data_IF_552209061879
#
_entry.id   IF_552209061879
#
_cell.length_a   1.000
_cell.length_b   1.000
_cell.length_c   1.000
_cell.angle_alpha   90.00
_cell.angle_beta   90.00
_cell.angle_gamma   90.00
#
_symmetry.space_group_name_H-M   'P 1'
#
loop_
_entity.id
_entity.type
_entity.pdbx_description
1 polymer ?
#
# COMPACT_ATOMS: atom_id res chain seq x y z
N UNK A 1 -5.79 -55.98 -221.68
CA UNK A 1 -6.24 -56.92 -222.60
C UNK A 1 -5.72 -56.40 -223.88
N UNK A 2 -5.51 -57.46 -224.68
CA UNK A 2 -5.08 -56.86 -225.85
C UNK A 2 -5.92 -56.63 -226.96
N UNK A 3 -6.25 -55.44 -227.69
CA UNK A 3 -7.06 -55.01 -228.62
C UNK A 3 -6.82 -56.22 -230.10
N UNK A 4 -8.21 -56.48 -230.65
CA UNK A 4 -8.66 -57.83 -231.31
C UNK A 4 -7.55 -57.44 -232.79
N UNK A 5 -6.83 -58.76 -233.49
CA UNK A 5 -6.25 -58.78 -234.85
C UNK A 5 -7.35 -57.74 -235.78
N UNK A 6 -8.66 -58.11 -236.09
CA UNK A 6 -9.41 -56.71 -236.86
C UNK A 6 -9.22 -55.41 -236.78
N UNK A 7 -8.95 -55.42 -235.54
CA UNK A 7 -8.65 -53.64 -235.44
C UNK A 7 -7.54 -52.92 -235.90
N UNK A 8 -6.95 -54.19 -235.91
CA UNK A 8 -5.00 -53.40 -236.52
C UNK A 8 -4.95 -54.02 -238.85
N UNK A 9 -6.22 -55.07 -238.64
CA UNK A 9 -6.29 -55.17 -240.22
C UNK A 9 -7.07 -53.64 -240.80
N UNK A 10 -7.93 -53.20 -240.18
CA UNK A 10 -8.67 -51.99 -240.34
C UNK A 10 -8.43 -50.34 -240.21
N UNK A 11 -7.21 -50.67 -239.55
CA UNK A 11 -6.52 -49.49 -239.43
C UNK A 11 -5.65 -49.15 -240.81
N UNK A 12 -5.40 -50.55 -240.94
CA UNK A 12 -3.87 -50.63 -242.09
C UNK A 12 -4.56 -50.32 -244.06
N UNK A 13 -5.58 -50.57 -244.00
CA UNK A 13 -6.30 -49.75 -245.09
C UNK A 13 -7.02 -48.44 -245.12
N UNK A 14 -6.34 -47.81 -244.00
CA UNK A 14 -6.87 -45.87 -244.01
C UNK A 14 -5.65 -45.05 -244.68
N UNK A 15 -6.00 -44.01 -244.87
CA UNK A 15 -5.08 -43.22 -245.57
C UNK A 15 -4.05 -42.67 -244.54
N UNK A 16 -3.18 -42.03 -244.78
CA UNK A 16 -1.48 -41.90 -243.48
C UNK A 16 -2.33 -41.23 -242.72
N UNK A 17 -3.18 -40.08 -242.83
CA UNK A 17 -3.52 -39.08 -241.94
C UNK A 17 -4.74 -39.55 -240.78
N UNK A 18 -5.61 -40.68 -241.63
CA UNK A 18 -6.58 -41.22 -240.73
C UNK A 18 -5.94 -42.21 -239.13
N UNK A 19 -4.68 -43.09 -239.69
CA UNK A 19 -4.16 -44.07 -239.03
C UNK A 19 -3.42 -43.45 -237.74
N UNK A 20 -2.72 -42.53 -238.20
CA UNK A 20 -1.89 -41.63 -237.19
C UNK A 20 -3.31 -40.88 -235.97
N UNK A 21 -4.05 -40.92 -236.02
CA UNK A 21 -5.47 -40.51 -235.18
C UNK A 21 -6.15 -41.63 -234.72
N UNK A 22 -6.07 -42.83 -234.85
CA UNK A 22 -6.50 -43.51 -234.41
C UNK A 22 -5.55 -44.27 -233.18
N UNK A 23 -4.25 -44.58 -233.79
CA UNK A 23 -3.29 -44.86 -232.81
C UNK A 23 -2.69 -43.82 -231.96
N UNK A 24 -3.29 -42.36 -231.95
CA UNK A 24 -2.94 -41.89 -231.06
C UNK A 24 -3.95 -42.15 -229.56
N UNK A 25 -5.46 -42.23 -230.36
CA UNK A 25 -6.58 -42.63 -229.31
C UNK A 25 -6.12 -43.73 -229.09
N UNK A 26 -5.69 -45.07 -229.31
CA UNK A 26 -5.42 -45.97 -228.75
C UNK A 26 -4.40 -45.96 -227.78
N UNK A 27 -3.44 -45.02 -227.82
CA UNK A 27 -2.35 -44.82 -226.89
C UNK A 27 -2.85 -44.02 -225.43
N UNK A 28 -4.08 -43.14 -225.53
CA UNK A 28 -4.57 -42.62 -225.22
C UNK A 28 -5.39 -43.12 -224.00
N UNK A 29 -6.27 -44.14 -223.78
CA UNK A 29 -6.96 -44.70 -223.51
C UNK A 29 -6.00 -45.83 -222.25
N UNK A 30 -5.00 -46.05 -222.74
CA UNK A 30 -4.03 -46.98 -222.04
C UNK A 30 -3.16 -46.53 -220.73
N UNK A 31 -3.36 -45.15 -220.96
CA UNK A 31 -3.07 -44.32 -219.44
C UNK A 31 -3.37 -44.16 -218.45
N UNK A 32 -5.17 -44.83 -218.50
CA UNK A 32 -5.97 -44.22 -217.17
C UNK A 32 -5.98 -45.17 -216.20
N UNK A 33 -5.89 -46.19 -216.27
CA UNK A 33 -6.40 -48.04 -215.83
C UNK A 33 -5.51 -48.80 -215.31
N UNK A 34 -4.23 -48.23 -214.57
CA UNK A 34 -3.46 -49.03 -213.49
C UNK A 34 -3.03 -48.19 -212.38
N UNK A 35 -3.86 -48.21 -211.45
CA UNK A 35 -3.39 -47.83 -209.98
C UNK A 35 -4.06 -49.04 -209.43
N UNK A 36 -3.25 -50.34 -208.61
CA UNK A 36 -3.63 -50.69 -207.55
C UNK A 36 -2.84 -50.77 -206.11
N UNK A 37 -3.55 -50.67 -205.30
CA UNK A 37 -2.89 -50.53 -203.67
C UNK A 37 -2.24 -52.41 -203.89
N UNK A 38 -0.87 -51.50 -202.78
CA UNK A 38 0.08 -52.60 -202.67
C UNK A 38 0.15 -53.22 -201.53
N UNK A 39 0.79 -54.32 -201.76
CA UNK A 39 0.86 -55.06 -200.38
C UNK A 39 1.35 -54.25 -199.11
N UNK A 40 2.39 -53.20 -199.36
CA UNK A 40 2.96 -51.83 -198.62
C UNK A 40 1.96 -51.31 -197.43
N UNK A 41 0.93 -50.82 -198.56
CA UNK A 41 0.18 -50.23 -197.52
C UNK A 41 -0.78 -50.80 -196.61
N UNK A 42 -1.02 -51.56 -197.53
CA UNK A 42 -1.71 -52.58 -196.24
C UNK A 42 -1.11 -53.44 -194.62
N UNK A 43 0.07 -53.48 -195.03
CA UNK A 43 1.29 -53.76 -194.11
C UNK A 43 0.90 -51.87 -192.87
N UNK A 44 1.12 -50.89 -193.19
CA UNK A 44 0.69 -49.86 -192.48
C UNK A 44 -0.04 -49.48 -192.19
N UNK A 45 -1.24 -50.35 -192.59
CA UNK A 45 -2.78 -50.36 -191.71
C UNK A 45 -2.66 -51.30 -190.66
N UNK A 46 -2.23 -52.54 -190.78
CA UNK A 46 -1.68 -53.21 -189.83
C UNK A 46 -0.64 -53.28 -188.49
N UNK A 47 0.00 -51.90 -189.08
CA UNK A 47 0.91 -51.49 -187.95
C UNK A 47 0.28 -50.41 -187.07
N UNK A 48 -0.29 -49.89 -187.67
CA UNK A 48 -1.63 -48.49 -187.01
C UNK A 48 -2.18 -49.52 -186.35
N UNK A 49 -3.29 -50.14 -186.40
CA UNK A 49 -3.60 -51.18 -186.28
C UNK A 49 -3.54 -51.84 -184.79
N UNK A 50 -2.36 -52.56 -184.65
CA UNK A 50 -1.47 -53.14 -183.77
C UNK A 50 -1.04 -52.05 -183.25
N UNK A 51 -0.65 -51.09 -183.60
CA UNK A 51 -0.18 -49.47 -181.97
C UNK A 51 -1.47 -49.25 -181.69
N UNK A 52 -2.34 -49.24 -182.40
CA UNK A 52 -3.60 -48.81 -181.55
C UNK A 52 -4.37 -49.86 -180.72
N UNK A 53 -3.95 -51.24 -180.66
CA UNK A 53 -4.58 -52.37 -179.98
C UNK A 53 -3.23 -52.20 -178.65
N UNK A 54 -2.37 -51.47 -178.69
CA UNK A 54 -1.26 -51.70 -177.76
C UNK A 54 -1.81 -50.07 -176.71
N UNK A 55 -2.10 -48.68 -178.03
CA UNK A 55 -2.87 -47.61 -176.95
C UNK A 55 -3.87 -47.95 -175.62
N UNK A 56 -4.81 -48.57 -176.59
CA UNK A 56 -6.01 -49.07 -176.17
C UNK A 56 -5.79 -50.28 -174.94
N UNK A 57 -4.48 -51.03 -175.04
CA UNK A 57 -4.10 -51.94 -173.83
C UNK A 57 -3.58 -51.00 -172.66
N UNK A 58 -2.38 -49.77 -173.11
CA UNK A 58 -2.29 -49.08 -172.28
C UNK A 58 -2.79 -48.17 -171.50
N UNK A 59 -4.26 -48.09 -172.42
CA UNK A 59 -5.34 -47.17 -171.60
C UNK A 59 -6.44 -47.80 -170.77
N UNK A 60 -6.24 -48.74 -171.34
CA UNK A 60 -7.22 -49.86 -169.84
C UNK A 60 -6.38 -50.69 -168.89
N UNK A 61 -5.04 -49.70 -168.75
CA UNK A 61 -4.14 -50.14 -167.99
C UNK A 61 -3.86 -48.80 -166.71
N UNK A 62 -4.01 -47.53 -167.67
CA UNK A 62 -3.96 -46.27 -166.82
C UNK A 62 -5.48 -46.33 -166.33
N UNK A 63 -6.72 -46.92 -166.71
CA UNK A 63 -7.88 -46.73 -166.35
C UNK A 63 -8.27 -47.47 -165.12
N UNK A 64 -7.62 -48.85 -165.14
CA UNK A 64 -7.57 -49.88 -163.81
C UNK A 64 -6.78 -49.09 -163.01
N UNK A 65 -5.45 -48.62 -163.17
CA UNK A 65 -4.48 -47.62 -162.04
C UNK A 65 -4.67 -46.53 -161.57
N UNK A 66 -5.80 -45.37 -162.58
CA UNK A 66 -6.77 -44.77 -161.94
C UNK A 66 -8.11 -45.18 -160.97
N UNK A 67 -9.03 -46.18 -161.59
CA UNK A 67 -9.78 -46.58 -160.90
C UNK A 67 -9.00 -47.19 -159.00
N UNK A 68 -7.89 -48.21 -159.26
CA UNK A 68 -7.31 -48.35 -157.89
C UNK A 68 -6.99 -47.19 -157.46
N UNK A 69 -6.06 -45.76 -157.90
CA UNK A 69 -6.15 -44.97 -156.99
C UNK A 69 -7.41 -44.22 -156.21
N UNK A 70 -8.62 -44.35 -156.89
CA UNK A 70 -9.74 -43.48 -156.60
C UNK A 70 -10.25 -44.89 -155.51
N UNK A 71 -9.99 -45.87 -155.18
CA UNK A 71 -10.00 -46.29 -154.00
C UNK A 71 -9.68 -46.38 -153.45
N UNK A 72 -8.29 -45.81 -153.18
CA UNK A 72 -7.34 -45.97 -152.21
C UNK A 72 -7.60 -44.40 -151.90
N UNK A 73 -7.96 -43.71 -152.55
CA UNK A 73 -8.35 -42.69 -152.35
C UNK A 73 -9.79 -42.19 -151.42
N UNK A 74 -11.03 -42.94 -151.96
CA UNK A 74 -12.04 -43.20 -151.14
C UNK A 74 -11.46 -43.66 -149.49
N UNK A 75 -10.61 -44.99 -149.22
CA UNK A 75 -10.21 -45.09 -148.20
C UNK A 75 -9.35 -44.60 -147.31
N UNK A 76 -8.75 -43.60 -147.77
CA UNK A 76 -7.57 -42.36 -147.52
C UNK A 76 -9.08 -41.85 -146.97
N UNK A 77 -10.22 -41.18 -147.45
CA UNK A 77 -11.19 -40.34 -147.25
C UNK A 77 -11.94 -40.77 -146.04
N UNK A 78 -12.26 -42.26 -145.89
CA UNK A 78 -12.76 -42.81 -144.94
C UNK A 78 -12.26 -42.48 -143.37
N UNK A 79 -11.15 -43.35 -143.94
CA UNK A 79 -9.94 -43.20 -142.80
C UNK A 79 -9.78 -41.37 -141.98
N UNK A 80 -9.52 -40.13 -142.90
CA UNK A 80 -9.83 -39.16 -142.66
C UNK A 80 -11.06 -39.07 -141.81
N UNK A 81 -12.38 -38.99 -142.41
CA UNK A 81 -13.32 -38.82 -141.89
C UNK A 81 -13.52 -39.67 -140.54
N UNK A 82 -13.32 -40.79 -139.83
CA UNK A 82 -13.48 -41.28 -139.00
C UNK A 82 -12.15 -40.81 -138.03
N UNK A 83 -10.94 -40.19 -138.44
CA UNK A 83 -10.33 -39.33 -137.55
C UNK A 83 -10.46 -38.13 -136.73
N UNK A 84 -11.48 -37.36 -138.02
CA UNK A 84 -12.14 -35.98 -137.60
C UNK A 84 -13.25 -36.27 -136.47
N UNK A 85 -13.85 -37.18 -136.95
CA UNK A 85 -15.35 -37.60 -135.49
C UNK A 85 -14.05 -38.19 -134.40
N UNK A 86 -13.04 -38.92 -134.79
CA UNK A 86 -12.51 -38.95 -133.34
C UNK A 86 -11.71 -38.19 -132.47
N UNK A 87 -11.45 -36.92 -133.78
CA UNK A 87 -10.80 -35.99 -132.97
C UNK A 87 -11.88 -35.10 -132.16
N UNK A 88 -12.69 -34.67 -133.14
CA UNK A 88 -14.42 -34.12 -132.35
C UNK A 88 -14.53 -34.43 -131.36
N UNK A 89 -14.76 -36.27 -131.34
CA UNK A 89 -15.19 -36.43 -129.72
C UNK A 89 -13.99 -35.88 -128.72
N UNK A 90 -12.74 -36.26 -128.96
CA UNK A 90 -11.54 -35.89 -128.15
C UNK A 90 -11.68 -34.31 -127.82
N UNK A 91 -12.06 -33.78 -128.57
CA UNK A 91 -12.33 -31.98 -128.36
C UNK A 91 -13.55 -31.37 -127.71
N UNK A 92 -14.21 -32.59 -127.56
CA UNK A 92 -15.64 -32.31 -127.17
C UNK A 92 -15.29 -33.01 -125.38
N UNK A 93 -14.57 -34.44 -125.21
CA UNK A 93 -13.60 -34.54 -124.13
C UNK A 93 -12.88 -33.54 -123.51
N UNK A 94 -12.27 -32.60 -124.13
CA UNK A 94 -11.31 -31.94 -123.36
C UNK A 94 -12.45 -30.52 -122.77
N UNK A 95 -13.14 -30.00 -123.88
CA UNK A 95 -14.21 -28.79 -123.27
C UNK A 95 -14.66 -29.42 -122.08
N UNK A 96 -15.61 -30.80 -121.98
CA UNK A 96 -15.94 -31.28 -120.46
C UNK A 96 -14.89 -31.30 -119.28
N UNK A 97 -13.86 -31.67 -119.59
CA UNK A 97 -12.68 -31.76 -118.87
C UNK A 97 -12.19 -30.08 -118.33
N UNK A 98 -12.01 -29.35 -119.06
CA UNK A 98 -12.06 -28.11 -119.09
C UNK A 98 -12.70 -27.19 -118.03
N UNK A 99 -14.35 -27.49 -118.17
CA UNK A 99 -15.45 -27.17 -117.52
C UNK A 99 -15.20 -27.79 -116.15
N UNK A 100 -15.18 -28.80 -115.99
CA UNK A 100 -15.07 -29.63 -115.15
C UNK A 100 -13.54 -28.97 -113.80
N UNK A 101 -12.80 -28.96 -114.57
CA UNK A 101 -11.30 -27.95 -113.95
C UNK A 101 -11.51 -26.61 -113.78
N UNK A 102 -12.58 -25.65 -114.64
CA UNK A 102 -12.84 -24.32 -114.10
C UNK A 102 -13.47 -24.57 -112.88
N UNK A 103 -15.03 -25.63 -112.87
CA UNK A 103 -15.49 -25.61 -111.55
C UNK A 103 -14.63 -25.87 -110.36
N UNK A 104 -13.79 -26.92 -110.07
CA UNK A 104 -12.98 -27.37 -109.36
C UNK A 104 -12.19 -25.96 -109.18
N UNK A 105 -11.56 -25.35 -109.99
CA UNK A 105 -11.01 -24.06 -109.61
C UNK A 105 -11.66 -23.48 -108.89
N UNK A 106 -13.35 -22.79 -109.06
CA UNK A 106 -13.83 -21.95 -108.03
C UNK A 106 -14.44 -22.78 -107.02
N UNK A 107 -14.54 -24.04 -106.75
CA UNK A 107 -14.44 -24.20 -105.77
C UNK A 107 -13.40 -24.31 -104.60
N UNK A 108 -12.29 -24.81 -105.20
CA UNK A 108 -10.90 -24.60 -104.25
C UNK A 108 -10.79 -23.32 -103.79
N UNK A 109 -10.96 -22.02 -105.01
CA UNK A 109 -11.16 -20.33 -104.47
C UNK A 109 -12.02 -20.03 -103.07
N UNK A 110 -13.22 -20.72 -103.70
CA UNK A 110 -14.45 -20.64 -102.47
C UNK A 110 -13.63 -21.43 -101.10
N UNK A 111 -13.54 -22.34 -101.10
CA UNK A 111 -12.64 -23.16 -99.96
C UNK A 111 -11.32 -22.16 -99.03
N UNK A 112 -10.30 -21.62 -100.08
CA UNK A 112 -9.72 -20.66 -99.68
C UNK A 112 -10.20 -19.46 -98.94
N UNK A 113 -10.94 -19.03 -99.61
CA UNK A 113 -11.87 -17.39 -98.69
C UNK A 113 -12.71 -18.01 -97.21
N UNK A 114 -13.53 -19.33 -97.53
CA UNK A 114 -13.66 -19.64 -96.30
C UNK A 114 -12.23 -19.96 -95.36
N UNK A 115 -11.45 -20.27 -95.78
CA UNK A 115 -10.40 -20.81 -94.75
C UNK A 115 -9.87 -19.83 -94.29
N UNK A 116 -9.69 -18.80 -95.02
CA UNK A 116 -9.07 -17.39 -94.49
C UNK A 116 -9.90 -16.55 -93.59
N UNK A 117 -11.02 -16.33 -93.62
CA UNK A 117 -12.45 -16.24 -92.94
C UNK A 117 -12.16 -16.35 -91.59
N UNK A 118 -12.10 -18.01 -92.03
CA UNK A 118 -12.20 -18.88 -90.20
C UNK A 118 -10.52 -18.74 -89.72
N UNK A 119 -9.19 -18.23 -90.61
CA UNK A 119 -8.30 -18.13 -89.94
C UNK A 119 -8.07 -16.67 -89.10
N UNK A 120 -8.80 -15.61 -89.78
CA UNK A 120 -8.75 -14.53 -89.09
C UNK A 120 -9.68 -14.80 -87.79
N UNK A 121 -11.12 -15.14 -87.81
CA UNK A 121 -11.74 -15.38 -86.78
C UNK A 121 -10.83 -15.88 -85.23
N UNK A 122 -10.15 -17.03 -86.36
CA UNK A 122 -9.29 -17.68 -84.88
C UNK A 122 -8.28 -16.74 -84.48
N UNK A 123 -7.65 -15.42 -85.28
CA UNK A 123 -6.84 -15.01 -84.91
C UNK A 123 -7.58 -14.05 -83.78
N UNK A 124 -8.58 -13.74 -83.95
CA UNK A 124 -9.20 -12.57 -83.03
C UNK A 124 -9.16 -13.22 -81.99
N UNK A 125 -10.13 -14.27 -81.81
CA UNK A 125 -10.04 -14.87 -80.78
C UNK A 125 -8.69 -15.47 -79.63
N UNK A 126 -7.64 -15.42 -80.21
CA UNK A 126 -6.32 -15.58 -79.78
C UNK A 126 -6.11 -13.97 -79.37
N UNK A 127 -6.32 -13.14 -79.90
CA UNK A 127 -6.30 -11.90 -79.31
C UNK A 127 -7.08 -10.99 -78.10
N UNK A 128 -8.13 -11.86 -78.04
CA UNK A 128 -9.42 -11.97 -77.19
C UNK A 128 -8.67 -12.50 -75.87
N UNK A 129 -8.20 -13.77 -76.21
CA UNK A 129 -7.87 -14.97 -74.79
C UNK A 129 -7.09 -13.73 -74.30
N UNK A 130 -5.81 -13.38 -75.18
CA UNK A 130 -4.40 -12.83 -74.64
C UNK A 130 -4.66 -11.47 -73.75
N UNK A 131 -6.00 -10.67 -74.02
CA UNK A 131 -6.32 -9.72 -73.25
C UNK A 131 -7.21 -10.19 -71.96
N UNK A 132 -7.64 -11.43 -71.95
CA UNK A 132 -8.36 -11.95 -71.00
C UNK A 132 -7.37 -12.56 -69.90
N UNK A 133 -6.25 -13.01 -70.50
CA UNK A 133 -5.32 -13.84 -69.57
C UNK A 133 -4.60 -12.68 -69.16
N UNK A 134 -4.29 -11.36 -69.58
CA UNK A 134 -3.88 -10.25 -69.08
C UNK A 134 -4.31 -9.39 -67.65
N UNK A 135 -5.76 -9.24 -68.28
CA UNK A 135 -6.65 -8.82 -66.92
C UNK A 135 -6.91 -9.76 -66.09
N UNK A 136 -6.48 -11.57 -66.07
CA UNK A 136 -6.39 -12.22 -64.85
C UNK A 136 -5.16 -12.31 -64.11
N UNK A 137 -4.01 -12.10 -64.95
CA UNK A 137 -2.67 -11.81 -64.18
C UNK A 137 -2.66 -10.06 -63.31
N UNK A 138 -3.39 -9.32 -63.88
CA UNK A 138 -3.72 -7.79 -62.98
C UNK A 138 -4.61 -8.39 -61.43
N UNK A 139 -5.19 -9.14 -61.88
CA UNK A 139 -6.12 -9.24 -60.98
C UNK A 139 -5.65 -10.20 -59.68
N UNK A 140 -5.10 -11.04 -60.14
CA UNK A 140 -4.40 -11.70 -59.58
C UNK A 140 -3.71 -11.09 -58.46
N UNK A 141 -2.86 -10.24 -59.26
CA UNK A 141 -1.79 -9.16 -58.50
C UNK A 141 -2.58 -8.28 -57.37
N UNK A 142 -3.49 -7.48 -57.79
CA UNK A 142 -4.43 -7.26 -56.75
C UNK A 142 -4.77 -7.91 -55.95
N UNK A 143 -5.11 -9.10 -55.96
CA UNK A 143 -5.55 -10.38 -54.73
C UNK A 143 -4.43 -10.32 -53.79
N UNK A 144 -3.11 -10.57 -54.66
CA UNK A 144 -2.00 -10.98 -53.85
C UNK A 144 -1.80 -9.67 -52.52
N UNK A 145 -1.80 -8.23 -53.83
CA UNK A 145 -1.71 -7.31 -53.00
C UNK A 145 -2.47 -6.64 -51.30
N UNK A 146 -3.90 -7.07 -51.75
CA UNK A 146 -5.08 -6.95 -50.61
C UNK A 146 -5.12 -8.41 -50.01
N UNK A 147 -4.34 -9.40 -49.77
CA UNK A 147 -4.07 -10.31 -49.26
C UNK A 147 -2.83 -9.74 -48.02
N UNK A 148 -1.68 -9.88 -48.55
CA UNK A 148 -0.68 -9.08 -48.37
C UNK A 148 -1.09 -7.79 -47.22
N UNK A 149 -2.44 -7.07 -47.28
CA UNK A 149 -2.44 -5.72 -46.44
C UNK A 149 -3.18 -6.21 -45.60
N UNK A 150 -4.12 -7.40 -45.80
CA UNK A 150 -5.06 -8.05 -44.68
C UNK A 150 -4.01 -8.85 -43.39
N UNK A 151 -3.09 -9.76 -44.06
CA UNK A 151 -1.99 -10.18 -43.38
C UNK A 151 -1.22 -9.14 -42.33
N UNK A 152 -0.51 -8.03 -42.91
CA UNK A 152 -0.61 -6.81 -42.09
C UNK A 152 -1.87 -6.46 -41.46
N UNK A 153 -2.48 -6.05 -41.03
CA UNK A 153 -3.42 -5.88 -40.73
C UNK A 153 -3.94 -6.98 -39.38
N UNK A 154 -3.95 -8.05 -39.61
CA UNK A 154 -4.04 -8.94 -38.64
C UNK A 154 -3.03 -9.12 -37.76
N UNK A 155 -1.29 -9.17 -38.10
CA UNK A 155 -0.71 -8.66 -37.58
C UNK A 155 -0.84 -7.33 -36.09
N UNK A 156 -0.82 -6.62 -36.68
CA UNK A 156 -1.27 -4.89 -35.97
C UNK A 156 -2.25 -5.39 -34.76
N UNK A 157 -3.37 -5.95 -35.45
CA UNK A 157 -4.47 -6.56 -34.10
C UNK A 157 -4.18 -7.62 -33.58
N UNK A 158 -3.26 -8.62 -33.77
CA UNK A 158 -2.57 -9.24 -32.88
C UNK A 158 -1.40 -8.24 -31.35
N UNK A 159 -0.76 -7.65 -31.93
CA UNK A 159 0.06 -6.55 -31.50
C UNK A 159 -0.74 -5.96 -30.71
N UNK A 160 -1.91 -5.38 -30.84
CA UNK A 160 -2.83 -4.29 -30.32
C UNK A 160 -3.26 -5.00 -29.05
N UNK A 161 -3.69 -6.62 -30.02
CA UNK A 161 -4.33 -7.66 -28.53
C UNK A 161 -3.54 -7.63 -27.27
N UNK A 162 -1.96 -8.34 -27.63
CA UNK A 162 -1.06 -8.69 -26.67
C UNK A 162 -0.66 -6.94 -25.80
N UNK A 163 -0.75 -6.34 -26.35
CA UNK A 163 -0.44 -4.79 -25.30
C UNK A 163 -2.27 -4.49 -24.33
N UNK A 164 -3.30 -5.04 -25.15
CA UNK A 164 -3.92 -5.35 -23.68
C UNK A 164 -4.20 -5.76 -23.35
N UNK A 165 -4.21 -7.56 -22.96
CA UNK A 165 -3.67 -8.30 -22.07
C UNK A 165 -2.89 -7.65 -21.66
N UNK A 166 -1.67 -7.05 -21.72
CA UNK A 166 -0.82 -6.63 -20.69
C UNK A 166 -1.26 -5.71 -19.80
N UNK A 167 -2.19 -4.98 -20.35
CA UNK A 167 -2.40 -3.58 -19.80
C UNK A 167 -3.42 -4.17 -18.86
N UNK A 168 -4.38 -5.17 -19.16
CA UNK A 168 -5.46 -6.04 -18.06
C UNK A 168 -4.78 -6.76 -17.27
N UNK A 169 -3.33 -7.38 -17.32
CA UNK A 169 -2.94 -7.85 -15.81
C UNK A 169 -1.78 -6.89 -15.01
N UNK A 170 -1.55 -5.74 -15.74
CA UNK A 170 -1.31 -4.23 -14.49
C UNK A 170 -2.36 -3.90 -14.17
N UNK A 171 -3.93 -3.87 -14.56
CA UNK A 171 -4.44 -3.21 -14.23
C UNK A 171 -5.11 -4.20 -12.98
N UNK A 172 -5.20 -5.42 -13.28
CA UNK A 172 -5.67 -6.66 -11.78
C UNK A 172 -4.64 -6.60 -10.95
N UNK A 173 -2.77 -6.58 -11.20
CA UNK A 173 -2.11 -6.06 -9.83
C UNK A 173 -2.14 -4.66 -9.56
N UNK A 174 -2.45 -3.59 -9.80
CA UNK A 174 -3.08 -2.37 -9.55
C UNK A 174 -3.89 -2.75 -8.53
N UNK A 175 -5.19 -3.60 -9.02
CA UNK A 175 -6.37 -3.62 -8.17
C UNK A 175 -6.20 -4.47 -6.62
N UNK A 176 -5.39 -5.67 -7.20
CA UNK A 176 -4.97 -6.41 -5.53
C UNK A 176 -4.02 -5.30 -4.80
N UNK A 177 -3.15 -4.77 -5.30
CA UNK A 177 -2.43 -3.59 -4.70
C UNK A 177 -3.80 -2.94 -3.53
N UNK A 178 -4.14 -2.24 -4.41
CA UNK A 178 -5.33 -0.99 -3.94
C UNK A 178 -6.27 -2.35 -2.29
N UNK A 179 -6.96 -3.54 -2.92
CA UNK A 179 -7.43 -4.02 -1.97
C UNK A 179 -6.81 -4.55 -0.84
N UNK A 180 -4.97 -4.83 -0.70
CA UNK A 180 -3.82 -4.75 0.18
C UNK A 180 -3.93 -3.65 1.36
N UNK A 181 -3.83 -2.54 0.38
CA UNK A 181 -4.16 -1.15 0.74
C UNK A 181 -5.12 -0.53 1.97
N UNK A 182 -6.32 -0.91 1.69
CA UNK A 182 -7.63 -1.05 2.09
C UNK A 182 -7.59 -1.61 3.19
N UNK A 183 -7.58 -3.10 3.28
CA UNK A 183 -7.15 -3.81 4.75
C UNK A 183 -6.04 -3.42 5.44
N UNK A 184 -5.01 -2.77 4.91
CA UNK A 184 -4.31 -2.13 6.34
C UNK A 184 -4.76 -0.91 6.79
N UNK A 185 -5.66 -0.22 6.04
CA UNK A 185 -6.21 1.07 6.87
C UNK A 185 -7.12 0.80 7.34
N UNK A 186 -7.99 -0.72 7.08
CA UNK A 186 -9.45 -1.16 8.41
C UNK A 186 -8.85 -1.30 9.27
N UNK A 187 -7.28 -2.07 9.45
CA UNK A 187 -6.90 -2.88 10.47
C UNK A 187 -6.32 -1.27 11.36
N UNK A 188 -5.72 -0.11 10.84
CA UNK A 188 -5.16 0.61 11.41
C UNK A 188 -5.94 1.89 12.38
N UNK A 189 -7.47 1.80 11.30
CA UNK A 189 -8.41 2.46 11.69
C UNK A 189 -8.79 1.76 13.37
N UNK A 190 -9.32 0.07 13.45
CA UNK A 190 -9.64 -0.30 14.68
C UNK A 190 -8.62 0.28 15.23
N UNK A 191 -7.40 -0.39 15.36
CA UNK A 191 -6.52 0.18 16.36
C UNK A 191 -6.49 1.15 16.65
N UNK A 192 -6.79 2.56 16.41
CA UNK A 192 -7.10 3.81 16.27
C UNK A 192 -8.59 4.21 17.55
N UNK A 193 -9.54 3.25 17.04
CA UNK A 193 -10.91 3.23 17.19
C UNK A 193 -10.56 2.73 18.81
N UNK A 194 -9.73 1.40 19.18
CA UNK A 194 -9.27 1.02 20.43
C UNK A 194 -8.53 1.73 21.13
N UNK A 195 -7.49 2.48 20.73
CA UNK A 195 -6.85 3.63 21.65
C UNK A 195 -7.74 5.05 21.96
N UNK A 196 -8.58 5.00 21.54
CA UNK A 196 -9.60 6.39 21.70
C UNK A 196 -10.79 5.68 22.63
N UNK A 197 -10.89 4.41 22.66
CA UNK A 197 -12.04 3.84 24.03
C UNK A 197 -10.89 3.81 25.09
N UNK A 198 -9.79 3.08 25.01
CA UNK A 198 -8.70 3.26 26.07
C UNK A 198 -8.85 4.62 26.71
N UNK A 199 -8.41 5.45 26.06
CA UNK A 199 -8.17 7.02 26.60
C UNK A 199 -9.59 7.60 26.74
N UNK A 200 -10.95 7.46 26.09
CA UNK A 200 -11.99 7.72 27.32
C UNK A 200 -12.10 7.14 28.42
N UNK A 201 -11.80 5.51 28.88
CA UNK A 201 -11.26 4.94 30.03
C UNK A 201 -11.02 5.46 31.12
N UNK A 202 -9.72 6.09 30.69
CA UNK A 202 -8.43 6.59 31.35
C UNK A 202 -9.09 8.46 32.26
N UNK A 203 -9.04 9.00 31.18
CA UNK A 203 -10.46 10.26 31.11
C UNK A 203 -11.25 9.92 32.32
N UNK A 204 -12.26 8.77 32.26
CA UNK A 204 -13.43 8.76 33.37
C UNK A 204 -12.31 8.59 34.65
N UNK A 205 -11.67 7.25 34.36
CA UNK A 205 -11.00 7.18 36.15
C UNK A 205 -10.11 8.53 36.43
N UNK A 206 -9.58 9.31 35.75
CA UNK A 206 -9.24 10.29 36.29
C UNK A 206 -9.88 11.65 36.70
N UNK A 207 -11.00 11.72 36.29
CA UNK A 207 -12.52 12.90 36.29
C UNK A 207 -12.75 11.72 38.15
N UNK A 208 -12.91 10.90 38.00
CA UNK A 208 -13.30 10.12 39.01
C UNK A 208 -12.28 10.37 40.66
N UNK A 209 -10.89 10.20 40.42
CA UNK A 209 -10.00 10.44 41.45
C UNK A 209 -9.87 12.02 41.09
N UNK A 210 -10.25 12.95 40.78
CA UNK A 210 -9.96 14.69 40.63
C UNK A 210 -11.30 15.07 41.85
N UNK A 211 -12.65 13.84 41.73
CA UNK A 211 -13.59 14.25 42.93
C UNK A 211 -13.42 13.99 43.84
N UNK A 212 -12.54 12.22 44.30
CA UNK A 212 -12.31 12.12 45.61
C UNK A 212 -11.25 12.83 45.92
N UNK A 213 -10.55 13.56 45.40
CA UNK A 213 -9.67 14.57 46.11
C UNK A 213 -10.21 15.87 46.35
N UNK A 214 -11.14 15.86 45.65
CA UNK A 214 -11.68 17.53 46.01
C UNK A 214 -12.65 17.04 46.98
N UNK A 215 -12.86 15.91 47.47
CA UNK A 215 -13.76 15.65 48.71
C UNK A 215 -12.67 15.79 49.43
N UNK A 216 -12.27 14.93 49.33
CA UNK A 216 -11.16 14.39 50.83
C UNK A 216 -10.18 16.13 51.27
N UNK A 217 -10.02 17.29 50.04
CA UNK A 217 -10.29 18.37 50.33
C UNK A 217 -10.72 19.32 51.08
N UNK A 218 -12.27 18.52 50.97
CA UNK A 218 -13.33 19.43 51.35
C UNK A 218 -13.22 19.20 52.67
N UNK A 219 -13.29 17.93 53.17
CA UNK A 219 -13.30 17.51 54.94
C UNK A 219 -11.79 17.51 55.28
N UNK A 220 -10.46 18.09 54.46
CA UNK A 220 -9.30 18.70 55.21
C UNK A 220 -9.72 19.63 55.96
N UNK A 221 -10.63 20.64 55.01
CA UNK A 221 -10.97 22.05 54.90
C UNK A 221 -11.81 21.55 56.90
N UNK A 222 -12.75 21.12 56.96
CA UNK A 222 -13.63 21.04 57.71
C UNK A 222 -12.52 20.92 59.31
N UNK A 223 -11.82 19.53 59.05
CA UNK A 223 -10.86 19.89 59.92
C UNK A 223 -10.30 20.91 61.24
N UNK A 224 -9.87 21.44 59.92
CA UNK A 224 -8.99 22.70 60.19
C UNK A 224 -9.66 23.29 60.82
N UNK A 225 -10.87 23.76 60.36
CA UNK A 225 -11.75 24.85 61.42
C UNK A 225 -12.25 24.03 62.46
N UNK A 226 -12.39 22.87 62.78
CA UNK A 226 -12.80 22.21 63.81
C UNK A 226 -11.45 22.43 64.74
N UNK A 227 -10.17 21.97 64.42
CA UNK A 227 -8.85 22.38 65.13
C UNK A 227 -9.13 23.61 65.02
N UNK A 228 -9.16 24.95 64.41
CA UNK A 228 -8.85 26.36 65.20
C UNK A 228 -9.85 26.77 65.76
N UNK A 229 -11.05 26.17 66.07
CA UNK A 229 -12.33 25.98 67.44
C UNK A 229 -11.75 25.58 68.28
N UNK A 230 -11.23 24.74 68.60
CA UNK A 230 -10.20 23.54 69.24
C UNK A 230 -9.55 24.40 70.43
N UNK A 231 -9.01 25.08 69.56
CA UNK A 231 -7.52 25.71 69.72
C UNK A 231 -7.78 26.62 70.58
N UNK A 232 -8.77 27.57 69.45
CA UNK A 232 -9.62 28.97 70.42
C UNK A 232 -10.22 28.16 71.43
N UNK A 233 -10.71 27.53 71.96
CA UNK A 233 -11.20 27.11 73.62
C UNK A 233 -10.02 26.68 74.46
N UNK A 234 -8.99 25.88 73.54
CA UNK A 234 -8.50 25.71 74.87
C UNK A 234 -7.32 27.54 74.83
N UNK A 235 -6.93 27.94 73.97
CA UNK A 235 -6.85 29.50 74.52
C UNK A 235 -7.40 29.87 76.01
N UNK A 236 -8.74 30.48 75.23
CA UNK A 236 -10.07 30.71 76.30
C UNK A 236 -9.67 30.16 77.74
N UNK A 237 -9.38 28.47 77.89
CA UNK A 237 -9.46 27.44 79.00
C UNK A 237 -7.85 27.92 79.61
N UNK A 238 -7.14 28.58 78.98
CA UNK A 238 -5.61 29.09 79.89
C UNK A 238 -5.51 29.76 80.18
N UNK A 239 -6.21 30.98 79.66
CA UNK A 239 -6.22 32.38 80.20
C UNK A 239 -7.53 32.61 81.29
N UNK A 240 -8.43 31.67 81.60
CA UNK A 240 -9.21 31.74 82.60
C UNK A 240 -8.14 30.86 84.16
N UNK A 241 -7.52 29.75 83.52
CA UNK A 241 -6.41 28.64 84.35
C UNK A 241 -5.44 30.15 85.01
N UNK A 242 -5.11 30.87 84.11
CA UNK A 242 -4.03 31.59 84.58
C UNK A 242 -4.48 33.06 85.38
N UNK A 243 -6.33 33.33 85.02
CA UNK A 243 -6.74 34.36 86.29
C UNK A 243 -6.95 33.87 87.48
N UNK A 244 -7.56 32.24 87.33
CA UNK A 244 -7.79 31.37 88.94
C UNK A 244 -6.54 31.71 89.43
N UNK A 245 -5.54 31.26 89.48
CA UNK A 245 -3.99 30.63 89.66
C UNK A 245 -3.97 32.41 90.49
N UNK A 246 -3.79 33.45 89.53
CA UNK A 246 -3.77 34.68 89.99
C UNK A 246 -4.36 34.65 91.17
N UNK A 247 -5.39 34.24 91.27
CA UNK A 247 -6.44 35.01 92.64
C UNK A 247 -6.03 33.66 93.36
N UNK A 248 -5.91 32.63 92.96
CA UNK A 248 -5.07 31.83 94.14
C UNK A 248 -4.41 32.01 94.83
N UNK A 249 -3.00 32.84 93.91
CA UNK A 249 -2.04 33.39 94.68
C UNK A 249 -2.14 34.33 95.88
N UNK A 250 -3.46 35.24 94.94
CA UNK A 250 -3.57 36.45 95.93
C UNK A 250 -4.13 36.27 97.40
N UNK A 251 -5.07 34.86 97.30
CA UNK A 251 -5.46 34.44 98.40
C UNK A 251 -4.52 33.47 99.20
N UNK A 252 -3.56 33.11 98.81
CA UNK A 252 -2.89 32.60 99.89
C UNK A 252 -1.99 33.67 100.53
N UNK A 253 -1.33 34.49 99.59
CA UNK A 253 -0.52 35.87 100.33
C UNK A 253 -1.25 35.89 101.45
N UNK A 254 -2.69 36.09 101.35
CA UNK A 254 -3.67 36.92 102.58
C UNK A 254 -3.47 35.44 103.87
N UNK A 255 -3.81 34.43 103.56
CA UNK A 255 -3.74 33.47 104.21
C UNK A 255 -2.42 33.55 105.03
N UNK A 256 -1.51 33.38 104.41
CA UNK A 256 0.08 33.21 105.08
C UNK A 256 0.14 34.92 106.09
N UNK A 257 -0.17 36.16 105.44
CA UNK A 257 -0.63 36.97 106.44
C UNK A 257 -1.60 36.64 107.96
N UNK A 258 -2.33 35.98 108.09
CA UNK A 258 -3.18 35.97 108.70
C UNK A 258 -2.96 34.77 109.86
N UNK A 259 -1.61 34.04 108.74
CA UNK A 259 -0.93 32.59 109.70
C UNK A 259 0.26 33.00 110.54
N UNK A 260 0.29 34.29 110.08
CA UNK A 260 1.62 35.43 110.96
C UNK A 260 1.38 35.83 112.33
N UNK A 261 -0.12 36.29 111.71
CA UNK A 261 -0.64 37.52 113.15
C UNK A 261 -0.99 36.21 113.86
N UNK A 262 -1.88 34.88 113.91
CA UNK A 262 -2.54 33.96 114.62
C UNK A 262 -0.84 33.38 115.34
N UNK A 263 0.31 33.27 114.79
CA UNK A 263 1.48 32.66 115.38
C UNK A 263 1.90 33.75 116.43
N UNK A 264 1.56 35.15 116.58
CA UNK A 264 2.34 36.12 117.45
C UNK A 264 1.48 36.28 118.71
N UNK A 265 -0.13 35.97 118.27
CA UNK A 265 -1.29 36.30 119.04
C UNK A 265 -0.61 34.47 120.23
N UNK A 266 -0.30 33.33 119.87
CA UNK A 266 0.04 32.38 120.25
C UNK A 266 1.34 32.54 121.16
N UNK A 267 2.12 33.33 120.75
CA UNK A 267 3.58 34.01 121.83
C UNK A 267 2.92 34.52 122.79
N UNK A 268 2.39 35.40 122.61
CA UNK A 268 1.60 36.66 123.58
C UNK A 268 0.92 35.33 124.83
N UNK A 269 0.64 34.35 124.38
CA UNK A 269 -0.64 34.04 125.45
C UNK A 269 0.31 32.68 125.97
N UNK A 270 1.31 32.52 125.97
CA UNK A 270 2.81 31.87 126.39
C UNK A 270 3.33 31.88 127.74
N UNK A 271 3.17 33.34 127.51
CA UNK A 271 3.95 34.44 128.68
C UNK A 271 3.60 34.67 129.88
N UNK A 272 1.65 34.98 129.49
CA UNK A 272 1.09 35.02 130.53
C UNK A 272 0.61 34.19 131.32
N UNK A 273 0.80 32.41 130.96
CA UNK A 273 0.82 31.13 132.14
C UNK A 273 2.10 31.47 132.56
N UNK A 274 3.13 31.93 132.36
CA UNK A 274 5.11 31.83 132.88
C UNK A 274 4.43 32.72 134.81
N UNK A 275 4.04 33.81 134.48
CA UNK A 275 3.59 35.03 135.50
C UNK A 275 3.05 34.50 136.59
N UNK A 276 1.66 33.69 136.45
CA UNK A 276 0.73 32.99 137.03
C UNK A 276 2.36 32.27 138.27
N UNK A 277 2.51 31.23 137.58
CA UNK A 277 3.26 30.52 138.50
C UNK A 277 4.31 31.38 139.26
N UNK A 278 5.00 32.08 139.03
CA UNK A 278 6.13 32.94 139.44
C UNK A 278 5.17 33.86 140.79
N UNK A 279 3.66 34.37 140.21
CA UNK A 279 3.21 35.15 141.43
C UNK A 279 2.60 34.13 142.86
N UNK A 280 2.44 32.80 142.33
CA UNK A 280 1.71 31.86 143.39
C UNK A 280 2.95 31.60 144.11
N UNK A 281 4.11 31.46 144.08
CA UNK A 281 5.54 31.39 144.37
C UNK A 281 5.87 32.11 145.15
N UNK A 282 5.79 33.22 144.83
CA UNK A 282 6.34 34.39 145.69
C UNK A 282 5.11 34.47 147.09
N UNK A 283 4.18 34.06 147.17
CA UNK A 283 3.31 33.85 148.74
C UNK A 283 4.03 32.76 149.20
N UNK A 284 3.85 31.44 148.79
CA UNK A 284 4.23 30.31 149.72
C UNK A 284 5.43 29.84 149.84
N UNK A 285 6.34 30.52 149.05
CA UNK A 285 8.18 29.72 149.45
C UNK A 285 8.57 30.65 150.75
N UNK A 286 7.99 31.69 150.95
CA UNK A 286 8.58 32.09 152.74
C UNK A 286 8.11 31.31 153.91
N UNK A 287 6.72 31.03 154.03
CA UNK A 287 6.39 29.74 154.68
C UNK A 287 7.01 28.18 154.42
N UNK A 288 7.05 27.51 153.09
CA UNK A 288 8.01 26.73 152.38
C UNK A 288 9.48 26.57 153.05
N UNK A 289 9.88 27.51 152.82
CA UNK A 289 11.62 27.83 153.63
C UNK A 289 11.73 27.66 154.67
N UNK A 290 10.70 28.22 155.46
CA UNK A 290 11.05 28.41 156.65
C UNK A 290 10.90 26.62 157.62
N UNK A 291 9.93 26.46 156.95
CA UNK A 291 8.96 24.74 157.65
C UNK A 291 10.17 23.84 156.73
N UNK A 292 10.81 24.23 155.65
CA UNK A 292 11.41 22.34 155.33
C UNK A 292 13.08 22.83 155.33
N UNK A 293 13.39 23.97 155.34
CA UNK A 293 15.00 24.62 155.65
C UNK A 293 14.98 25.26 156.57
N UNK A 294 14.29 25.83 157.45
CA UNK A 294 14.29 26.66 159.07
C UNK A 294 15.24 27.78 158.00
N UNK A 295 14.71 28.36 157.36
CA UNK A 295 14.98 29.76 156.51
C UNK A 295 14.02 30.64 157.05
N UNK A 296 14.76 31.78 157.62
CA UNK A 296 13.02 33.09 157.56
C UNK A 296 13.48 34.27 156.46
N UNK A 297 12.93 34.53 155.69
CA UNK A 297 12.99 35.13 154.30
C UNK A 297 12.44 36.72 155.63
N UNK A 298 13.92 37.27 154.87
CA UNK A 298 13.92 38.75 154.94
C UNK A 298 13.50 39.50 153.95
N UNK A 299 12.34 40.29 154.52
CA UNK A 299 11.35 41.34 153.43
C UNK A 299 10.66 40.30 152.58
N UNK A 300 10.10 40.50 150.99
CA UNK A 300 9.98 39.51 149.85
C UNK A 300 10.48 39.35 149.26
N UNK A 301 10.15 38.11 148.23
CA UNK A 301 10.86 37.58 147.46
C UNK A 301 10.53 38.49 145.96
N UNK A 302 10.97 38.41 145.41
CA UNK A 302 10.31 39.37 144.21
C UNK A 302 11.13 38.59 143.11
N UNK A 303 10.69 39.07 141.33
CA UNK A 303 11.81 38.89 140.19
C UNK A 303 12.47 40.30 140.21
N UNK A 304 13.87 39.90 140.03
CA UNK A 304 14.78 41.30 140.05
C UNK A 304 15.51 40.66 138.71
N UNK A 305 16.03 41.84 138.15
CA UNK A 305 17.47 42.18 137.27
C UNK A 305 18.82 42.66 137.70
N UNK A 306 19.69 41.77 137.90
CA UNK A 306 20.59 41.45 138.71
C UNK A 306 22.03 42.08 137.46
N UNK A 307 22.69 43.13 137.97
CA UNK A 307 23.55 44.15 136.68
C UNK A 307 24.60 42.76 136.80
N UNK A 308 25.09 41.86 135.91
CA UNK A 308 26.22 41.12 135.52
C UNK A 308 27.32 41.72 134.94
N UNK A 309 27.12 43.18 134.59
CA UNK A 309 28.10 44.24 133.74
C UNK A 309 27.84 45.22 133.36
N UNK A 310 28.48 46.18 132.45
CA UNK A 310 28.24 47.40 131.70
C UNK A 310 26.63 46.93 131.15
N UNK A 311 25.30 47.73 131.25
CA UNK A 311 24.42 47.06 130.57
C UNK A 311 23.87 45.65 130.20
N UNK A 312 24.24 44.57 131.27
CA UNK A 312 23.62 43.46 131.14
C UNK A 312 23.42 42.91 132.15
N UNK A 313 21.89 42.41 132.19
CA UNK A 313 21.39 42.20 133.38
C UNK A 313 20.80 40.71 133.58
N UNK A 314 21.08 39.95 134.62
CA UNK A 314 20.44 38.66 134.58
C UNK A 314 19.31 39.02 135.71
N UNK A 315 18.18 38.46 134.66
CA UNK A 315 16.83 38.29 135.12
C UNK A 315 16.44 36.80 135.73
N UNK A 316 16.19 37.45 137.22
CA UNK A 316 16.34 35.90 137.92
C UNK A 316 14.87 36.13 138.51
N UNK A 317 14.06 35.37 138.56
CA UNK A 317 12.23 35.07 138.56
C UNK A 317 12.19 34.72 140.08
N UNK A 318 13.26 34.42 141.31
CA UNK A 318 12.85 34.33 142.28
C UNK A 318 14.23 34.76 143.31
N UNK A 319 14.27 36.21 143.85
CA UNK A 319 15.15 36.83 144.71
C UNK A 319 14.66 37.01 145.68
N UNK A 320 16.00 36.87 146.90
CA UNK A 320 15.62 37.63 148.02
C UNK A 320 16.81 37.61 149.31
N UNK A 321 16.81 37.57 150.58
CA UNK A 321 17.90 37.40 151.60
C UNK A 321 16.90 36.79 152.33
N UNK A 322 17.73 35.57 153.29
CA UNK A 322 17.32 34.82 154.57
C UNK A 322 18.10 34.57 155.43
N UNK A 323 17.38 34.03 156.75
CA UNK A 323 18.14 34.16 157.80
C UNK A 323 17.99 32.76 158.10
N UNK A 324 19.22 31.72 158.68
CA UNK A 324 19.40 30.39 159.46
C UNK A 324 20.39 30.13 159.85
N UNK A 325 20.12 30.30 161.54
CA UNK A 325 21.07 29.66 161.85
C UNK A 325 22.20 30.82 162.45
N UNK A 326 21.49 31.97 162.14
CA UNK A 326 22.31 33.39 162.65
C UNK A 326 22.95 33.51 161.69
N UNK A 327 22.96 33.47 160.48
CA UNK A 327 23.54 33.19 159.53
C UNK A 327 22.98 33.39 157.77
N UNK A 328 23.58 34.91 157.38
CA UNK A 328 22.50 35.07 155.95
C UNK A 328 22.77 34.39 155.14
N UNK A 329 21.99 33.91 154.10
CA UNK A 329 21.16 33.39 153.24
C UNK A 329 20.61 34.28 151.78
N UNK A 330 21.14 33.84 150.61
CA UNK A 330 20.99 34.30 149.21
C UNK A 330 19.59 33.69 149.11
N UNK A 331 18.21 33.95 148.84
CA UNK A 331 17.49 33.05 148.19
C UNK A 331 17.30 33.24 146.20
N UNK A 332 17.67 31.94 145.98
CA UNK A 332 17.24 32.11 144.16
C UNK A 332 16.67 31.56 143.68
N UNK A 333 15.70 31.60 142.51
CA UNK A 333 15.02 30.59 142.23
C UNK A 333 14.56 30.86 141.02
N UNK A 334 14.25 30.15 139.98
CA UNK A 334 13.63 29.65 138.72
C UNK A 334 12.34 29.96 138.68
N UNK A 335 11.27 30.05 137.92
CA UNK A 335 9.75 29.01 137.54
C UNK A 335 9.90 28.69 136.35
N UNK A 336 9.63 27.95 136.13
CA UNK A 336 9.37 26.86 134.53
C UNK A 336 7.68 26.04 134.69
N UNK A 337 7.24 26.36 133.48
CA UNK A 337 5.88 25.65 133.41
C UNK A 337 5.88 24.30 134.02
N UNK A 338 7.14 24.07 132.74
CA UNK A 338 7.59 22.44 132.96
C UNK A 338 8.81 22.23 133.22
N UNK A 339 9.60 22.02 134.04
CA UNK A 339 10.78 21.85 134.24
C UNK A 339 11.60 20.43 133.23
N UNK A 340 12.59 20.59 132.96
CA UNK A 340 13.61 19.99 132.21
C UNK A 340 14.92 19.57 132.63
N UNK A 341 16.01 18.79 132.52
CA UNK A 341 17.13 18.67 132.92
C UNK A 341 18.04 19.72 132.24
N UNK A 342 17.71 20.35 130.98
CA UNK A 342 18.69 21.54 131.02
C UNK A 342 17.94 22.80 131.59
N UNK A 343 16.69 22.99 132.24
CA UNK A 343 16.38 24.30 132.64
C UNK A 343 17.39 24.14 134.65
N UNK A 344 17.37 22.64 134.75
CA UNK A 344 18.18 22.90 135.85
C UNK A 344 19.69 23.12 135.77
N UNK A 345 20.36 22.41 134.67
CA UNK A 345 21.57 22.83 134.45
C UNK A 345 21.74 24.46 133.68
N UNK A 346 21.02 25.21 133.03
CA UNK A 346 21.07 26.49 132.93
C UNK A 346 20.87 27.47 134.22
N UNK A 347 19.66 27.59 135.46
CA UNK A 347 19.37 27.85 137.05
C UNK A 347 21.07 27.33 137.27
N UNK A 348 21.72 26.48 137.41
CA UNK A 348 22.67 25.89 137.96
C UNK A 348 23.82 26.99 137.45
N UNK A 349 24.00 27.48 136.29
CA UNK A 349 24.73 28.88 135.74
C UNK A 349 24.38 29.43 136.39
N UNK A 350 22.96 30.44 136.27
CA UNK A 350 22.65 31.79 136.53
C UNK A 350 23.00 31.30 137.98
N UNK A 351 22.96 30.84 139.09
CA UNK A 351 23.68 30.32 140.29
C UNK A 351 25.00 31.02 140.39
N UNK A 352 25.30 30.23 139.63
CA UNK A 352 27.52 30.53 139.71
C UNK A 352 27.37 32.24 139.09
N UNK A 353 26.61 32.21 137.87
CA UNK A 353 27.25 33.69 137.92
C UNK A 353 26.97 35.03 139.39
N UNK A 354 25.40 34.28 140.13
CA UNK A 354 25.14 35.06 141.01
C UNK A 354 25.83 34.87 142.04
N UNK A 355 26.84 34.22 142.30
CA UNK A 355 27.69 33.58 143.79
C UNK A 355 28.44 34.65 143.08
N UNK A 356 29.04 34.89 142.23
CA UNK A 356 30.31 35.71 141.42
C UNK A 356 30.30 37.10 141.97
N UNK A 357 28.91 37.36 141.86
CA UNK A 357 28.16 38.81 142.17
C UNK A 357 27.98 39.29 143.64
N UNK A 358 27.23 38.01 144.70
CA UNK A 358 26.78 38.08 146.19
C UNK A 358 27.64 37.17 146.35
N UNK A 359 28.63 37.34 146.76
CA UNK A 359 29.68 36.30 147.72
C UNK A 359 28.86 35.60 149.17
N UNK A 360 27.61 35.78 148.71
CA UNK A 360 26.90 35.07 150.21
C UNK A 360 26.59 33.28 149.84
N UNK A 361 25.97 32.60 150.91
CA UNK A 361 26.01 31.59 150.40
C UNK A 361 24.38 31.23 150.15
N UNK A 362 24.05 30.28 149.15
CA UNK A 362 22.32 30.74 148.40
C UNK A 362 22.14 29.19 148.49
N UNK A 363 20.54 29.52 149.05
CA UNK A 363 19.68 28.71 148.92
C UNK A 363 19.10 29.09 147.38
N UNK A 364 19.21 27.54 146.91
CA UNK A 364 18.64 27.25 145.58
C UNK A 364 17.28 26.23 145.09
N UNK A 365 16.32 27.45 144.38
CA UNK A 365 15.07 26.63 144.54
C UNK A 365 14.41 26.79 143.14
N UNK A 366 13.33 25.87 142.85
CA UNK A 366 13.07 25.45 141.17
C UNK A 366 11.29 25.70 141.59
N UNK A 367 10.79 26.38 140.92
CA UNK A 367 9.09 26.08 141.08
C UNK A 367 9.08 25.59 140.05
N UNK A 368 8.09 24.48 139.93
CA UNK A 368 7.16 24.05 138.50
C UNK A 368 5.85 23.67 138.58
N UNK A 369 4.78 23.85 137.89
CA UNK A 369 3.65 22.94 137.75
C UNK A 369 4.42 21.21 137.73
N UNK A 370 5.41 20.63 136.97
CA UNK A 370 5.21 19.01 136.93
C UNK A 370 7.07 19.16 136.49
N UNK A 371 7.26 17.97 137.06
CA UNK A 371 8.65 17.81 136.54
C UNK A 371 8.69 16.31 136.39
N UNK A 372 9.43 15.51 135.76
CA UNK A 372 9.41 13.90 135.43
C UNK A 372 10.63 13.75 136.27
N UNK A 373 10.32 12.35 137.39
CA UNK A 373 10.94 11.93 138.01
C UNK A 373 12.13 11.86 138.08
N UNK A 374 13.23 11.24 136.95
CA UNK A 374 14.74 11.89 136.74
C UNK A 374 15.00 13.45 136.99
N UNK A 375 13.97 14.19 136.13
CA UNK A 375 14.85 15.73 136.39
C UNK A 375 14.36 16.03 137.83
N UNK A 376 13.25 15.28 138.80
CA UNK A 376 13.30 15.72 140.18
C UNK A 376 14.44 15.45 140.73
N UNK A 377 14.83 14.26 140.63
CA UNK A 377 16.66 13.54 141.24
C UNK A 377 17.61 14.10 140.75
N UNK A 378 17.92 14.53 139.47
CA UNK A 378 18.59 15.29 138.88
C UNK A 378 19.01 16.70 140.19
N UNK A 379 18.16 17.75 139.75
CA UNK A 379 18.04 18.49 140.72
C UNK A 379 18.68 19.03 142.07
N UNK A 380 17.74 17.45 142.71
CA UNK A 380 17.85 17.08 144.37
C UNK A 380 19.46 16.68 144.71
N UNK A 381 19.88 15.71 143.48
CA UNK A 381 21.58 15.36 143.54
C UNK A 381 22.12 16.60 143.33
N UNK A 382 21.35 18.06 142.66
CA UNK A 382 22.52 19.27 142.32
C UNK A 382 22.44 20.35 143.64
N UNK A 383 21.79 19.57 144.77
CA UNK A 383 21.65 20.44 145.73
C UNK A 383 20.70 22.04 145.77
N UNK A 384 19.66 21.46 144.31
CA UNK A 384 18.60 22.50 144.16
C UNK A 384 17.04 21.99 144.53
N UNK A 385 16.46 23.10 145.63
CA UNK A 385 15.38 21.91 146.43
C UNK A 385 13.98 22.86 145.20
N UNK A 386 13.64 21.83 145.27
CA UNK A 386 12.05 21.88 144.10
C UNK A 386 10.75 22.22 144.95
N UNK A 387 10.06 22.93 144.37
CA UNK A 387 8.54 23.25 145.04
C UNK A 387 7.98 23.06 143.59
N UNK A 388 6.64 22.80 143.94
CA UNK A 388 6.03 22.34 143.11
C UNK A 388 4.52 23.42 143.32
N UNK A 389 3.81 23.82 141.75
CA UNK A 389 2.78 24.86 142.01
C UNK A 389 1.59 24.00 143.39
N UNK A 390 1.86 22.95 143.61
CA UNK A 390 0.51 22.21 144.14
C UNK A 390 0.79 22.41 146.00
N UNK A 391 2.19 22.63 145.99
CA UNK A 391 2.78 22.96 147.41
C UNK A 391 2.29 24.47 147.79
N UNK A 392 2.14 24.64 146.79
CA UNK A 392 1.92 26.86 147.21
C UNK A 392 0.45 27.26 147.94
#
# INVERSE_FOLDING_TARGET
MPFSVQLYQAIDELDPKTKKVFMALLGEVDGHLNRVVTREDFRDLKRIVESLAVSTKELTAAQQGTEARMGDLTEAQKRTETQIQALVEAQKRTETRLEQLAEAQQQTEARLGELAEAQKRTEARLEQLAEAHRRLEERVEQLAEAQRRTEERVEQLAEAQKRTEARLEQLAEAQRRLEERVEQLAEAQRRTEERVEQLAEAQKRTEARLEQLAEAQRRLGERVEQLAEAQSRTEARIEALAEAQKKTETELKKLVQEHRKTREQLGGLAHTVGYRLEDEAFKALPALLKQDMGVEVQGRLKRDFLEIGPDRYLEVNIWGTGIRDTAQYVILGEAKTQLKKKDVDDFLEKARQVANLVPKDQIRLLVTYQASPPVQKYARDKGVALYFSYDF
#
